data_IF_441185995857
#
_entry.id   IF_441185995857
#
_cell.length_a   1.000
_cell.length_b   1.000
_cell.length_c   1.000
_cell.angle_alpha   90.00
_cell.angle_beta   90.00
_cell.angle_gamma   90.00
#
_symmetry.space_group_name_H-M   'P 1'
#
loop_
_entity.id
_entity.type
_entity.pdbx_description
1 polymer ?
#
# COMPACT_ATOMS: atom_id res chain seq x y z
N UNK A 1 -14.96 23.62 11.51
CA UNK A 1 -15.87 23.16 12.61
C UNK A 1 -16.12 21.92 12.06
N UNK A 2 -15.48 21.02 12.27
CA UNK A 2 -16.53 19.39 12.32
C UNK A 2 -17.92 19.77 12.22
N UNK A 3 -18.34 19.21 10.80
CA UNK A 3 -19.93 19.54 10.18
C UNK A 3 -20.54 18.22 11.61
N UNK A 4 -21.31 18.62 12.52
CA UNK A 4 -21.34 17.13 13.93
C UNK A 4 -23.03 17.06 13.49
N UNK A 5 -23.17 16.84 12.18
CA UNK A 5 -24.33 16.20 11.25
C UNK A 5 -23.79 14.79 10.49
N UNK A 6 -23.27 14.36 10.58
CA UNK A 6 -22.82 13.16 10.00
C UNK A 6 -24.01 12.22 9.90
N UNK A 7 -24.97 12.12 8.34
CA UNK A 7 -26.00 11.56 8.66
C UNK A 7 -25.75 10.41 8.87
N UNK A 8 -24.63 9.25 8.26
CA UNK A 8 -24.24 8.18 9.17
C UNK A 8 -24.40 7.94 10.81
N UNK A 9 -23.98 8.82 10.99
CA UNK A 9 -23.66 8.89 12.54
C UNK A 9 -25.15 8.91 13.33
N UNK A 10 -25.74 9.75 12.71
CA UNK A 10 -27.42 9.92 13.09
C UNK A 10 -28.35 8.48 12.70
N UNK A 11 -28.21 8.24 11.75
CA UNK A 11 -28.99 6.44 11.23
C UNK A 11 -28.33 5.80 11.77
N UNK A 12 -27.27 5.26 12.68
CA UNK A 12 -26.81 4.22 13.40
C UNK A 12 -27.70 4.56 14.91
N UNK A 13 -27.69 6.10 15.16
CA UNK A 13 -28.22 6.25 16.56
C UNK A 13 -29.71 6.19 16.66
N UNK A 14 -30.41 6.10 15.76
CA UNK A 14 -31.63 5.20 15.17
C UNK A 14 -32.05 4.21 15.03
N UNK A 15 -31.32 3.09 15.07
CA UNK A 15 -31.65 1.88 15.08
C UNK A 15 -31.92 1.42 16.42
N UNK A 16 -33.27 0.33 16.26
CA UNK A 16 -33.85 0.02 18.06
C UNK A 16 -33.89 -0.78 17.82
N UNK A 17 -33.15 -1.76 17.55
CA UNK A 17 -33.15 -3.50 17.73
C UNK A 17 -31.91 -4.51 17.33
N UNK A 18 -31.46 -5.48 17.78
CA UNK A 18 -29.84 -5.77 16.92
C UNK A 18 -30.38 -6.57 15.63
N UNK A 19 -31.93 -6.61 15.08
CA UNK A 19 -32.06 -6.93 13.71
C UNK A 19 -32.16 -5.81 12.69
N UNK A 20 -32.20 -4.53 13.36
CA UNK A 20 -32.19 -3.35 12.55
C UNK A 20 -30.52 -2.90 12.26
N UNK A 21 -29.86 -3.28 13.09
CA UNK A 21 -28.11 -3.09 13.34
C UNK A 21 -27.34 -4.56 12.07
N UNK A 22 -28.08 -5.30 12.58
CA UNK A 22 -27.39 -6.53 11.86
C UNK A 22 -27.59 -6.27 10.12
N UNK A 23 -29.12 -6.16 9.76
CA UNK A 23 -29.07 -5.41 8.55
C UNK A 23 -29.00 -4.27 8.00
N UNK A 24 -28.97 -3.32 8.65
CA UNK A 24 -27.77 -1.74 8.06
C UNK A 24 -26.41 -2.59 8.10
N UNK A 25 -25.55 -3.17 9.25
CA UNK A 25 -24.70 -3.68 8.56
C UNK A 25 -24.22 -5.02 7.57
N UNK A 26 -25.37 -5.29 7.08
CA UNK A 26 -24.80 -5.95 6.10
C UNK A 26 -25.78 -5.69 4.71
N UNK A 27 -25.84 -4.39 4.73
CA UNK A 27 -26.38 -3.48 3.59
C UNK A 27 -25.32 -2.51 3.14
N UNK A 28 -24.37 -2.19 3.86
CA UNK A 28 -23.20 -1.72 3.67
C UNK A 28 -22.51 -2.68 2.86
N UNK A 29 -22.40 -2.11 1.49
CA UNK A 29 -21.23 -1.77 0.41
C UNK A 29 -19.71 -1.77 1.25
N UNK A 30 -18.53 -2.62 0.47
CA UNK A 30 -17.28 -1.74 0.91
C UNK A 30 -16.94 -0.56 0.44
N UNK A 31 -18.40 0.20 -0.46
CA UNK A 31 -17.95 1.67 -0.53
C UNK A 31 -18.38 2.10 0.64
N UNK A 32 -19.54 1.88 1.38
CA UNK A 32 -20.02 2.64 2.75
C UNK A 32 -19.35 2.30 3.54
N UNK A 33 -18.56 1.76 4.17
CA UNK A 33 -17.32 1.71 5.36
C UNK A 33 -16.25 2.75 5.21
N UNK A 34 -16.29 4.09 4.45
CA UNK A 34 -15.19 4.66 4.22
C UNK A 34 -13.92 4.08 3.45
N UNK A 35 -14.35 4.30 2.24
CA UNK A 35 -13.19 4.01 1.23
C UNK A 35 -12.53 5.52 0.49
N UNK A 36 -12.42 6.38 1.90
CA UNK A 36 -11.71 7.64 1.44
C UNK A 36 -10.13 7.45 1.59
N UNK A 37 -9.79 6.57 2.45
CA UNK A 37 -8.44 6.09 2.69
C UNK A 37 -7.83 4.81 1.69
N UNK A 38 -8.57 4.60 1.00
CA UNK A 38 -8.11 3.10 0.46
C UNK A 38 -6.43 3.52 -0.34
N UNK A 39 -5.58 4.53 -0.06
CA UNK A 39 -4.74 5.25 -0.13
C UNK A 39 -3.93 4.80 0.57
N UNK A 40 -3.94 5.61 1.88
CA UNK A 40 -3.87 5.04 2.94
C UNK A 40 -3.49 3.67 3.72
N UNK A 41 -4.87 2.99 3.40
CA UNK A 41 -4.70 1.42 3.14
C UNK A 41 -3.54 0.64 2.75
N UNK A 42 -3.75 0.88 1.72
CA UNK A 42 -2.31 0.28 1.12
C UNK A 42 -0.88 0.58 1.41
N UNK A 43 -0.87 2.14 1.92
CA UNK A 43 0.55 2.61 2.26
C UNK A 43 0.94 1.74 3.45
N UNK A 44 0.07 1.55 4.29
CA UNK A 44 -0.08 0.94 5.43
C UNK A 44 0.11 -0.28 4.97
N UNK A 45 -0.25 -1.42 4.37
CA UNK A 45 -0.52 -2.69 4.17
C UNK A 45 1.32 -2.84 3.16
N UNK A 46 1.54 -1.82 2.48
CA UNK A 46 3.04 -1.66 1.80
C UNK A 46 4.35 -1.72 3.20
N UNK A 47 3.83 -0.14 3.87
CA UNK A 47 5.02 -0.57 5.15
C UNK A 47 4.83 -1.93 6.02
N UNK A 48 4.06 -2.41 6.03
CA UNK A 48 4.35 -4.12 6.96
C UNK A 48 4.39 -5.18 5.98
N UNK A 49 4.23 -5.05 4.87
CA UNK A 49 4.84 -5.76 3.83
C UNK A 49 6.55 -5.85 3.63
N UNK A 50 7.06 -4.32 3.60
CA UNK A 50 7.96 -4.34 3.32
C UNK A 50 9.27 -4.64 5.11
N UNK A 51 8.27 -4.09 5.95
CA UNK A 51 9.14 -4.57 7.30
C UNK A 51 9.03 -5.68 7.57
N UNK A 52 8.24 -6.68 7.47
CA UNK A 52 7.69 -7.99 7.33
C UNK A 52 8.29 -9.42 6.43
N UNK A 53 8.25 -8.90 4.89
CA UNK A 53 8.10 -10.25 4.05
C UNK A 53 10.07 -9.56 3.57
N UNK A 54 10.90 -9.24 4.11
CA UNK A 54 12.19 -8.56 3.42
C UNK A 54 12.30 -9.98 2.54
N UNK A 55 13.03 -10.14 2.11
CA UNK A 55 13.73 -11.47 1.02
C UNK A 55 14.64 -11.96 2.28
N UNK A 56 14.79 -12.53 2.64
CA UNK A 56 15.71 -13.80 3.32
C UNK A 56 17.41 -13.91 2.19
N UNK A 57 16.73 -14.51 0.96
CA UNK A 57 17.22 -14.64 0.36
C UNK A 57 16.98 -14.49 -1.32
N UNK A 58 17.71 -13.65 -2.19
CA UNK A 58 17.26 -12.56 -3.06
C UNK A 58 17.26 -13.40 -4.57
N UNK A 59 18.01 -14.82 -4.48
CA UNK A 59 17.65 -15.53 -5.80
C UNK A 59 16.61 -16.19 -5.76
N UNK A 60 15.72 -17.13 -4.69
CA UNK A 60 14.15 -17.41 -4.41
C UNK A 60 13.35 -16.20 -4.27
N UNK A 61 13.51 -15.30 -3.51
CA UNK A 61 12.02 -14.88 -2.79
C UNK A 61 12.24 -13.30 -3.51
N UNK A 62 13.11 -12.44 -4.23
CA UNK A 62 12.90 -11.58 -4.70
C UNK A 62 12.39 -11.06 -6.12
N UNK A 63 11.96 -11.96 -6.58
CA UNK A 63 10.83 -11.33 -7.62
C UNK A 63 9.47 -11.78 -7.24
N UNK A 64 9.03 -12.27 -6.31
CA UNK A 64 7.80 -12.41 -5.71
C UNK A 64 7.67 -11.15 -4.91
N UNK A 65 8.37 -10.63 -4.20
CA UNK A 65 8.51 -9.72 -3.38
C UNK A 65 8.53 -8.45 -3.93
N UNK A 66 8.99 -7.93 -4.97
CA UNK A 66 8.74 -7.05 -6.31
C UNK A 66 7.13 -6.78 -7.05
N UNK A 67 6.67 -7.93 -7.76
CA UNK A 67 5.44 -8.31 -7.54
C UNK A 67 4.55 -8.27 -6.65
N UNK A 68 4.65 -8.08 -5.09
CA UNK A 68 3.59 -8.02 -4.44
C UNK A 68 3.85 -6.56 -4.17
N UNK A 69 4.82 -5.69 -3.72
CA UNK A 69 5.15 -4.23 -3.88
C UNK A 69 4.63 -3.81 -4.86
N UNK A 70 5.14 -4.20 -6.17
CA UNK A 70 4.01 -3.20 -7.50
C UNK A 70 2.45 -3.56 -7.60
N UNK A 71 1.68 -4.27 -7.13
CA UNK A 71 0.61 -4.95 -6.81
C UNK A 71 0.10 -3.88 -5.96
N UNK A 72 0.60 -4.22 -4.51
CA UNK A 72 -0.02 -3.16 -3.19
C UNK A 72 -0.04 -1.63 -3.73
N UNK A 73 1.26 -0.94 -4.84
CA UNK A 73 1.47 -0.08 -5.34
C UNK A 73 0.11 0.60 -6.41
N UNK A 74 -0.18 -0.27 -7.24
CA UNK A 74 -1.20 -0.14 -8.09
C UNK A 74 -2.39 0.45 -7.26
N UNK A 75 -2.77 -0.03 -5.93
CA UNK A 75 -4.24 0.58 -5.35
C UNK A 75 -3.75 2.10 -4.50
N UNK A 76 -2.38 2.39 -4.66
CA UNK A 76 -1.80 3.59 -4.22
C UNK A 76 -2.07 4.96 -4.57
N UNK A 77 -2.25 4.17 -6.34
CA UNK A 77 -2.89 5.59 -7.25
C UNK A 77 -1.68 6.76 -7.05
N UNK A 78 -0.61 5.96 -7.37
CA UNK A 78 0.35 7.20 -7.34
C UNK A 78 1.40 6.92 -8.79
N UNK A 79 1.07 7.43 -9.53
CA UNK A 79 1.92 7.52 -10.77
C UNK A 79 3.19 7.57 -10.90
N UNK A 80 4.05 8.37 -10.23
CA UNK A 80 5.42 8.36 -9.80
C UNK A 80 5.79 7.81 -9.37
N UNK A 81 5.38 6.97 -8.01
CA UNK A 81 5.92 5.79 -7.32
C UNK A 81 5.68 4.49 -8.30
N UNK A 82 4.89 4.06 -9.40
CA UNK A 82 4.75 3.29 -10.06
C UNK A 82 5.77 3.13 -10.54
N UNK A 83 6.05 4.58 -12.13
CA UNK A 83 6.93 4.41 -12.68
C UNK A 83 8.48 4.58 -11.55
N UNK A 84 8.72 4.91 -10.91
CA UNK A 84 9.86 4.45 -9.98
C UNK A 84 10.79 3.07 -10.03
N UNK A 85 9.27 1.97 -9.25
CA UNK A 85 8.88 0.75 -9.58
C UNK A 85 9.90 0.16 -10.51
N UNK A 86 8.89 0.43 -11.64
CA UNK A 86 9.32 -0.21 -12.80
C UNK A 86 10.69 0.08 -13.29
N UNK A 87 11.63 1.35 -13.06
CA UNK A 87 12.80 2.00 -12.55
C UNK A 87 13.54 0.66 -12.04
N UNK A 88 13.47 0.80 -10.68
CA UNK A 88 14.16 0.04 -10.05
C UNK A 88 14.28 -1.52 -10.07
N UNK A 89 12.91 -1.68 -10.65
CA UNK A 89 12.54 -3.14 -11.04
C UNK A 89 13.21 -4.23 -12.33
N UNK A 90 13.35 -3.01 -13.07
CA UNK A 90 14.26 -2.86 -14.36
C UNK A 90 16.05 -3.14 -13.91
N UNK A 91 16.54 -2.40 -12.95
CA UNK A 91 17.60 -2.27 -12.80
C UNK A 91 18.07 -3.47 -12.45
N UNK A 92 16.88 -4.04 -11.22
CA UNK A 92 16.77 -5.33 -10.39
C UNK A 92 17.85 -6.48 -11.64
N UNK A 93 16.53 -6.53 -12.82
CA UNK A 93 16.51 -7.86 -13.77
C UNK A 93 17.91 -7.77 -14.63
N UNK A 94 18.60 -6.26 -14.79
CA UNK A 94 19.53 -6.03 -15.25
C UNK A 94 20.57 -6.42 -15.04
N UNK A 95 20.02 -6.29 -13.57
CA UNK A 95 21.76 -6.69 -12.46
C UNK A 95 22.06 -8.68 -12.65
N UNK A 96 20.42 -9.39 -12.67
CA UNK A 96 20.43 -10.81 -12.83
C UNK A 96 21.06 -11.15 -13.96
N UNK A 97 20.98 -10.23 -15.13
CA UNK A 97 21.42 -10.65 -16.60
C UNK A 97 22.75 -10.38 -16.84
N UNK A 98 23.59 -9.79 -15.69
CA UNK A 98 24.67 -9.27 -15.46
C UNK A 98 25.11 -8.40 -17.09
N UNK A 99 24.27 -7.36 -17.03
CA UNK A 99 24.02 -6.04 -18.04
C UNK A 99 24.90 -5.30 -17.28
N UNK A 100 24.14 -4.85 -16.46
CA UNK A 100 24.82 -3.64 -15.25
C UNK A 100 26.13 -4.10 -14.07
N UNK A 101 26.48 -3.53 -14.06
CA UNK A 101 28.11 -3.18 -12.97
C UNK A 101 27.56 -3.40 -11.80
N UNK A 102 26.58 -3.23 -11.48
CA UNK A 102 26.04 -3.71 -9.96
C UNK A 102 25.46 -4.62 -9.66
N UNK A 103 25.27 -5.71 -8.76
CA UNK A 103 25.02 -6.28 -7.69
C UNK A 103 23.49 -6.62 -7.62
N UNK A 104 23.11 -7.59 -7.39
CA UNK A 104 21.43 -7.80 -7.44
C UNK A 104 21.10 -7.05 -5.81
N UNK A 105 22.38 -7.60 -4.98
CA UNK A 105 21.96 -6.59 -4.03
C UNK A 105 22.30 -5.22 -3.96
N UNK A 106 22.98 -4.76 -4.27
CA UNK A 106 23.26 -3.43 -4.88
C UNK A 106 22.09 -2.88 -5.53
N UNK A 107 21.31 -3.45 -6.73
CA UNK A 107 20.48 -2.66 -6.80
C UNK A 107 19.06 -2.91 -6.59
N UNK A 108 18.71 -3.98 -5.39
CA UNK A 108 17.91 -4.23 -4.28
C UNK A 108 17.63 -3.43 -2.96
N UNK A 109 19.43 -2.55 -2.68
CA UNK A 109 19.55 -2.15 -1.51
C UNK A 109 19.23 -0.70 -2.13
N UNK A 110 19.13 -0.09 -3.45
CA UNK A 110 18.56 1.13 -4.04
C UNK A 110 17.29 1.48 -3.76
N UNK A 111 16.51 0.01 -4.71
CA UNK A 111 15.05 -0.43 -4.74
C UNK A 111 14.61 0.08 -2.90
N UNK A 112 14.74 -0.83 -2.17
CA UNK A 112 14.69 -0.75 -1.07
C UNK A 112 14.72 0.89 0.20
N UNK A 113 15.59 1.52 -0.37
CA UNK A 113 16.28 2.51 -0.25
C UNK A 113 14.76 3.72 -0.42
N UNK A 114 14.65 3.84 -1.62
CA UNK A 114 14.02 4.53 -2.34
C UNK A 114 12.13 4.49 -1.71
N UNK A 115 11.72 3.28 -1.79
CA UNK A 115 10.00 3.00 -1.40
C UNK A 115 10.59 3.51 0.37
N UNK A 116 11.64 3.36 1.08
CA UNK A 116 11.31 4.02 2.53
C UNK A 116 11.64 5.14 2.38
N UNK A 117 12.22 5.57 1.81
CA UNK A 117 12.28 7.09 1.71
C UNK A 117 11.04 8.15 1.29
N UNK A 118 10.24 7.15 -0.19
CA UNK A 118 8.90 7.62 -0.53
C UNK A 118 7.62 6.89 0.57
N UNK A 119 7.68 6.16 1.04
CA UNK A 119 6.76 5.85 2.53
C UNK A 119 6.77 7.04 3.96
N UNK A 120 8.33 7.81 4.21
CA UNK A 120 8.92 8.71 5.14
C UNK A 120 8.05 9.75 4.48
N UNK A 121 7.94 10.02 3.13
CA UNK A 121 7.34 11.44 2.36
C UNK A 121 5.97 11.43 2.56
N UNK A 122 5.67 10.15 2.41
CA UNK A 122 3.65 10.05 2.58
C UNK A 122 3.57 10.24 3.99
N UNK A 123 4.14 9.83 5.34
CA UNK A 123 3.92 10.55 6.44
C UNK A 123 3.58 11.80 7.27
N UNK A 124 4.54 12.28 6.13
CA UNK A 124 5.46 14.14 6.17
C UNK A 124 4.00 14.99 5.54
N UNK A 125 3.20 14.62 5.12
CA UNK A 125 2.09 15.04 4.46
C UNK A 125 0.72 14.70 4.70
N UNK A 126 1.02 13.74 6.01
CA UNK A 126 -0.75 13.37 6.44
C UNK A 126 -0.58 14.37 8.00
N UNK A 127 0.37 13.89 8.31
CA UNK A 127 0.49 15.41 9.80
C UNK A 127 0.59 16.56 9.35
#
# INVERSE_FOLDING_TARGET
>A
MEDKNDPFVLDICFLGSEAEVKDYFNKLIRADLDVQNKKLISINVLKEYISTKKPSDLDSDLEQYIIDIELICWHIHDSALISLLHIYGDQINLAYQGVLTISVQQAFDDFSKYINEWLENQFNIIE
#
